data_IF_040771446739
#
_entry.id   IF_040771446739
#
_cell.length_a   1.000
_cell.length_b   1.000
_cell.length_c   1.000
_cell.angle_alpha   90.00
_cell.angle_beta   90.00
_cell.angle_gamma   90.00
#
_symmetry.space_group_name_H-M   'P 1'
#
loop_
_entity.id
_entity.type
_entity.pdbx_description
1 polymer ?
#
# COMPACT_ATOMS: atom_id res chain seq x y z
N UNK A 1 -12.14 -2.47 6.64
CA UNK A 1 -11.22 -2.09 5.25
C UNK A 1 -11.37 -0.85 4.17
N UNK A 2 -10.58 -0.42 3.45
CA UNK A 2 -11.16 0.37 2.38
C UNK A 2 -10.36 0.37 1.19
N UNK A 3 -10.90 0.30 -0.05
CA UNK A 3 -10.35 0.00 -1.57
C UNK A 3 -10.15 1.27 -2.05
N UNK A 4 -9.44 2.16 -2.33
CA UNK A 4 -9.10 3.43 -2.89
C UNK A 4 -8.97 3.37 -4.22
N UNK A 5 -10.00 2.99 -4.97
CA UNK A 5 -10.25 2.82 -6.74
C UNK A 5 -9.64 4.00 -7.53
N UNK A 6 -10.06 4.90 -7.26
CA UNK A 6 -9.90 5.86 -8.76
C UNK A 6 -8.97 7.33 -8.39
N UNK A 7 -7.80 6.92 -7.33
CA UNK A 7 -6.46 7.49 -7.30
C UNK A 7 -5.75 6.20 -7.56
N UNK A 8 -4.67 6.01 -8.47
CA UNK A 8 -4.06 5.18 -8.77
C UNK A 8 -2.82 5.08 -8.35
N UNK A 9 -1.41 4.73 -7.88
CA UNK A 9 -0.73 5.31 -7.36
C UNK A 9 0.82 4.93 -7.76
N UNK A 10 1.71 5.32 -7.97
CA UNK A 10 3.13 5.03 -8.09
C UNK A 10 4.49 4.98 -7.25
N UNK A 11 5.23 3.89 -7.65
CA UNK A 11 6.06 4.12 -6.68
C UNK A 11 7.56 4.93 -7.58
N UNK A 12 8.27 5.90 -7.15
CA UNK A 12 8.84 6.36 -7.83
C UNK A 12 10.31 6.38 -6.70
N UNK A 13 11.36 6.39 -7.75
CA UNK A 13 12.97 6.29 -6.97
C UNK A 13 13.97 7.83 -7.44
N UNK A 14 14.08 8.20 -6.21
CA UNK A 14 14.14 9.60 -6.34
C UNK A 14 15.45 10.03 -5.66
N UNK A 15 16.19 10.79 -5.83
CA UNK A 15 18.26 11.54 -4.79
C UNK A 15 17.13 11.95 -3.80
N UNK A 16 18.16 12.18 -2.60
CA UNK A 16 18.08 13.27 -1.74
C UNK A 16 17.97 14.77 -2.17
N UNK A 17 17.10 15.37 -1.71
CA UNK A 17 16.92 16.42 -2.16
C UNK A 17 16.33 17.70 -4.06
N UNK A 18 16.35 15.94 -4.47
CA UNK A 18 15.03 15.71 -5.54
C UNK A 18 13.96 16.71 -4.99
N UNK A 19 13.26 17.50 -6.17
CA UNK A 19 11.92 17.86 -5.67
C UNK A 19 10.52 17.04 -5.43
N UNK A 20 10.10 16.77 -4.47
CA UNK A 20 8.80 15.61 -4.50
C UNK A 20 7.90 16.14 -4.76
N UNK A 21 6.79 15.12 -5.43
CA UNK A 21 6.01 15.27 -5.65
C UNK A 21 4.82 15.89 -4.68
N UNK A 22 3.68 16.95 -5.66
CA UNK A 22 2.51 17.59 -4.18
C UNK A 22 2.03 16.37 -3.74
N UNK A 23 1.22 15.49 -5.05
CA UNK A 23 0.02 14.78 -4.23
C UNK A 23 0.90 13.09 -3.63
N UNK A 24 1.80 13.50 -2.93
CA UNK A 24 2.53 12.35 -2.37
C UNK A 24 1.86 11.69 -1.01
N UNK A 25 1.40 10.27 -0.91
CA UNK A 25 0.90 9.47 -0.34
C UNK A 25 2.19 8.82 1.16
N UNK A 26 3.60 8.70 0.27
CA UNK A 26 4.65 8.40 1.76
C UNK A 26 5.96 8.97 0.80
N UNK A 27 6.82 9.12 1.89
CA UNK A 27 8.00 9.27 1.41
C UNK A 27 8.85 8.81 2.43
N UNK A 28 9.79 7.55 1.79
CA UNK A 28 10.76 7.14 2.62
C UNK A 28 11.89 7.61 2.12
N UNK A 29 13.38 7.93 3.24
CA UNK A 29 14.27 8.63 2.67
C UNK A 29 15.39 7.66 3.44
N UNK A 30 16.19 6.93 2.73
CA UNK A 30 17.13 6.27 3.14
C UNK A 30 18.41 6.81 3.07
N UNK A 31 18.69 8.31 2.68
CA UNK A 31 20.34 9.21 2.66
C UNK A 31 20.74 8.50 1.44
N UNK A 32 20.79 7.53 0.76
CA UNK A 32 21.08 8.05 -0.32
C UNK A 32 20.17 7.52 -2.16
N UNK A 33 19.17 7.15 -1.39
CA UNK A 33 17.91 6.87 -2.10
C UNK A 33 16.04 7.78 -1.48
N UNK A 34 15.66 8.12 -2.18
CA UNK A 34 14.02 8.43 -1.94
C UNK A 34 13.11 7.74 -2.30
N UNK A 35 12.52 7.01 -1.98
CA UNK A 35 11.34 6.57 -2.01
C UNK A 35 10.14 7.19 -2.17
N UNK A 36 9.34 7.24 -3.15
CA UNK A 36 8.42 8.12 -3.08
C UNK A 36 6.86 7.91 -3.49
N UNK A 37 5.90 7.54 -3.27
CA UNK A 37 4.63 7.41 -3.66
C UNK A 37 3.47 8.41 -3.49
N UNK A 38 2.86 8.34 -4.88
CA UNK A 38 2.60 9.45 -5.23
C UNK A 38 1.21 9.07 -6.08
N UNK A 39 0.29 9.94 -6.34
CA UNK A 39 -0.83 9.66 -7.98
C UNK A 39 0.11 10.18 -9.16
N UNK A 40 1.20 10.80 -9.27
CA UNK A 40 1.82 10.80 -10.38
C UNK A 40 2.24 10.56 -10.90
N UNK A 41 2.07 9.87 -12.57
CA UNK A 41 2.43 8.89 -13.14
C UNK A 41 4.04 8.73 -13.16
N UNK A 42 4.38 7.80 -13.90
CA UNK A 42 5.33 8.18 -13.97
C UNK A 42 7.03 7.08 -13.26
N UNK A 43 6.47 6.05 -12.71
CA UNK A 43 7.14 5.25 -11.94
C UNK A 43 6.68 3.65 -12.44
N UNK A 44 7.07 2.89 -10.88
CA UNK A 44 6.55 1.49 -11.01
C UNK A 44 5.26 1.59 -10.47
N UNK A 45 3.90 0.64 -11.26
CA UNK A 45 2.93 1.19 -11.01
C UNK A 45 1.71 0.39 -12.50
N UNK A 46 0.11 1.26 -11.98
CA UNK A 46 0.03 1.68 -11.06
C UNK A 46 -0.17 0.18 -9.90
N UNK A 47 -0.64 0.92 -8.82
CA UNK A 47 -0.98 -0.10 -7.47
C UNK A 47 -2.20 0.90 -7.33
N UNK A 48 -3.09 -0.22 -6.78
CA UNK A 48 -4.71 0.28 -6.06
C UNK A 48 -3.58 0.40 -4.71
N UNK A 49 -4.89 1.14 -3.80
CA UNK A 49 -4.31 1.05 -2.05
C UNK A 49 -5.58 0.71 -1.52
N UNK A 50 -5.22 -0.55 -0.72
CA UNK A 50 -5.83 -0.71 0.41
C UNK A 50 -5.75 -0.51 2.04
N UNK A 51 -6.82 0.47 2.60
CA UNK A 51 -6.59 1.05 4.14
C UNK A 51 -6.48 -0.53 4.80
N UNK A 52 -5.80 -0.47 5.62
CA UNK A 52 -6.48 -1.44 6.99
C UNK A 52 -6.44 -0.68 8.25
N UNK A 53 -7.94 -0.61 9.46
CA UNK A 53 -7.32 -0.16 10.43
C UNK A 53 -7.93 0.75 10.37
N UNK A 54 -8.66 1.67 11.43
CA UNK A 54 -7.21 1.80 12.67
C UNK A 54 -6.68 0.62 13.37
N UNK A 55 -5.84 0.67 13.61
CA UNK A 55 -5.05 -0.73 14.97
C UNK A 55 -4.49 -0.20 15.57
N UNK A 56 -4.88 -0.76 16.97
CA UNK A 56 -3.55 -0.42 18.31
C UNK A 56 -2.14 -0.12 17.36
N UNK A 57 -1.21 0.07 18.27
CA UNK A 57 0.02 0.12 17.56
C UNK A 57 0.94 -1.47 18.15
N UNK A 58 0.38 -1.54 19.67
CA UNK A 58 0.62 -2.96 19.80
C UNK A 58 -0.12 -4.25 19.53
N UNK A 59 -0.70 -4.17 18.18
CA UNK A 59 -1.48 -5.63 17.46
C UNK A 59 -0.74 -5.90 17.09
N UNK A 60 -0.57 -7.52 17.33
CA UNK A 60 -0.03 -8.59 16.59
C UNK A 60 -0.41 -9.06 15.63
N UNK A 61 0.04 -9.42 14.40
CA UNK A 61 -0.30 -10.85 13.70
C UNK A 61 -0.88 -10.71 12.79
N UNK A 62 -1.50 -8.73 12.58
CA UNK A 62 -2.52 -8.58 11.44
C UNK A 62 -2.36 -8.32 10.46
N UNK A 63 -0.59 -7.80 9.90
CA UNK A 63 0.05 -7.75 8.86
C UNK A 63 0.30 -9.29 8.07
N UNK A 64 0.75 -10.28 9.05
CA UNK A 64 1.33 -11.33 8.95
C UNK A 64 0.19 -12.56 8.57
N UNK A 65 -1.33 -12.53 9.31
CA UNK A 65 -2.66 -12.66 8.55
C UNK A 65 -2.89 -12.37 6.49
N UNK A 66 -2.86 -11.02 6.50
CA UNK A 66 -3.05 -10.27 5.55
C UNK A 66 -2.18 -10.72 4.40
N UNK A 67 -0.79 -10.71 4.82
CA UNK A 67 0.22 -10.80 3.71
C UNK A 67 0.64 -12.42 3.19
N UNK A 68 -0.07 -13.06 4.13
CA UNK A 68 -0.42 -14.69 4.02
C UNK A 68 -1.11 -14.95 3.11
N UNK A 69 -2.29 -14.28 3.18
CA UNK A 69 -3.48 -14.37 2.14
C UNK A 69 -2.92 -13.99 0.95
N UNK A 70 -2.49 -13.21 0.72
CA UNK A 70 -2.34 -12.14 -0.91
C UNK A 70 -1.04 -13.06 -1.46
N UNK A 71 -0.33 -13.50 -0.71
CA UNK A 71 1.20 -14.22 -0.97
C UNK A 71 0.47 -15.88 -1.90
N UNK A 72 -0.83 -16.20 -0.79
CA UNK A 72 -1.44 -17.34 -1.60
C UNK A 72 -1.89 -17.50 -2.74
N UNK A 73 -2.48 -16.56 -2.98
CA UNK A 73 -3.14 -16.18 -4.32
C UNK A 73 -1.79 -15.02 -5.46
N UNK A 74 -0.97 -15.23 -4.81
CA UNK A 74 0.37 -15.25 -6.18
C UNK A 74 0.33 -13.16 -6.24
N UNK A 75 -0.65 -12.49 -5.47
CA UNK A 75 -0.91 -10.84 -5.37
C UNK A 75 0.37 -10.16 -4.89
N UNK A 76 1.21 -9.88 -5.58
CA UNK A 76 2.32 -8.90 -4.91
C UNK A 76 2.27 -7.87 -4.24
N UNK A 77 2.93 -7.26 -3.10
CA UNK A 77 2.38 -6.35 -2.01
C UNK A 77 3.65 -5.35 -1.69
N UNK A 78 2.90 -3.90 -1.40
CA UNK A 78 3.77 -3.08 -1.17
C UNK A 78 3.32 -2.67 0.10
N UNK A 79 3.85 -1.84 0.87
CA UNK A 79 3.06 -1.87 2.71
C UNK A 79 3.83 -0.91 2.90
N UNK A 80 3.08 -0.31 3.75
CA UNK A 80 3.29 1.08 4.58
C UNK A 80 2.37 0.97 5.63
N UNK A 81 3.02 1.42 6.70
CA UNK A 81 2.47 1.12 7.99
C UNK A 81 2.60 2.86 8.09
N UNK A 82 1.55 3.32 8.92
CA UNK A 82 1.56 5.07 9.73
C UNK A 82 0.78 4.61 11.28
N UNK A 83 1.02 6.09 11.79
CA UNK A 83 0.46 6.03 12.99
C UNK A 83 -0.94 5.27 13.06
N UNK A 84 -1.72 5.51 12.10
CA UNK A 84 -3.23 4.84 12.66
C UNK A 84 -3.92 4.03 11.50
N UNK A 85 -3.36 3.50 10.56
CA UNK A 85 -3.57 2.56 9.40
C UNK A 85 -2.04 1.84 9.10
N UNK A 86 -2.19 0.83 8.37
CA UNK A 86 -1.56 -0.11 7.09
C UNK A 86 -2.18 0.15 6.02
N UNK A 87 -1.38 0.58 4.65
CA UNK A 87 -1.42 0.45 3.73
C UNK A 87 -0.99 -0.63 2.89
N UNK A 88 -1.56 -1.70 2.24
CA UNK A 88 -1.23 -2.27 1.19
C UNK A 88 -1.83 -1.98 -0.29
N UNK A 89 -0.45 -1.57 -0.82
CA UNK A 89 -0.48 -1.54 -1.99
C UNK A 89 -0.56 -2.74 -3.06
N UNK A 90 -1.72 -3.12 -4.51
CA UNK A 90 -1.64 -4.10 -4.71
C UNK A 90 -1.28 -3.49 -6.29
N UNK A 91 -0.66 -4.51 -7.13
CA UNK A 91 -1.44 -3.72 -8.90
C UNK A 91 -2.25 -3.67 -9.26
N UNK A 92 -2.38 -2.70 -9.67
CA UNK A 92 -4.25 -2.10 -9.52
C UNK A 92 -5.13 -3.38 -10.47
N UNK A 93 -4.99 -3.76 -11.64
CA UNK A 93 -6.00 -4.75 -12.09
C UNK A 93 -6.24 -6.15 -11.51
N UNK A 94 -5.05 -6.09 -9.97
CA UNK A 94 -5.94 -7.27 -9.06
C UNK A 94 -6.84 -6.92 -7.83
N UNK A 95 -6.97 -5.56 -8.02
CA UNK A 95 -7.36 -5.16 -6.68
C UNK A 95 -8.83 -5.44 -6.30
N UNK A 96 -9.28 -5.79 -7.21
CA UNK A 96 -10.50 -6.37 -6.70
C UNK A 96 -10.35 -8.01 -6.14
N UNK A 97 -9.50 -8.70 -6.76
CA UNK A 97 -8.92 -10.05 -6.08
C UNK A 97 -8.48 -9.62 -4.44
N UNK A 98 -7.39 -8.86 -4.48
CA UNK A 98 -6.81 -8.83 -3.13
C UNK A 98 -7.74 -8.09 -2.13
N UNK A 99 -8.96 -7.75 -2.21
CA UNK A 99 -9.88 -6.91 -1.56
C UNK A 99 -10.66 -8.57 -0.96
N UNK A 100 -10.84 -9.68 -2.18
CA UNK A 100 -11.98 -10.48 -1.92
C UNK A 100 -10.86 -11.61 -0.76
N UNK A 101 -9.90 -11.41 -1.40
CA UNK A 101 -8.94 -12.11 -0.45
C UNK A 101 -8.73 -12.01 0.90
N UNK A 102 -8.85 -10.81 1.82
CA UNK A 102 -8.80 -9.95 2.70
C UNK A 102 -10.02 -9.83 3.43
N UNK A 103 -11.08 -9.67 2.69
CA UNK A 103 -12.45 -10.43 2.99
C UNK A 103 -12.84 -11.24 3.31
N UNK A 104 -11.95 -12.62 2.79
CA UNK A 104 -12.53 -13.79 3.07
C UNK A 104 -11.64 -14.54 4.04
N UNK A 105 -10.43 -13.55 4.90
CA UNK A 105 -10.20 -14.09 6.39
C UNK A 105 -10.35 -13.40 7.09
N UNK A 106 -12.01 -12.62 7.25
CA UNK A 106 -12.49 -11.28 8.28
C UNK A 106 -11.66 -10.05 7.98
N UNK A 107 -10.95 -9.74 6.76
CA UNK A 107 -10.67 -8.27 6.50
C UNK A 107 -11.43 -7.34 5.80
N UNK A 108 -12.68 -6.96 5.77
CA UNK A 108 -14.07 -7.09 5.40
C UNK A 108 -13.73 -5.19 5.29
N UNK A 109 -14.32 -4.55 3.95
CA UNK A 109 -14.79 -2.87 3.98
C UNK A 109 -15.90 -3.13 5.19
N UNK A 110 -15.65 -1.89 6.04
CA UNK A 110 -16.91 -1.64 6.86
C UNK A 110 -18.19 -1.02 5.94
#
# INVERSE_FOLDING_TARGET
>A
MILHRSAPLYLHRLRPGDVLPEDRLAVIDEGDEVTVISGRAGGSGPYARITLGPFRLDLVGIMARASSALAREGIPIFVISSYRYDHILVPLERAEEAVRCLASIGLDED
#
